data_IF_111910167932
#
_entry.id   IF_111910167932
#
_cell.length_a   1.000
_cell.length_b   1.000
_cell.length_c   1.000
_cell.angle_alpha   90.00
_cell.angle_beta   90.00
_cell.angle_gamma   90.00
#
_symmetry.space_group_name_H-M   'P 1'
#
loop_
_entity.id
_entity.type
_entity.pdbx_description
1 polymer ?
#
# COMPACT_ATOMS: atom_id res chain seq x y z
N UNK A 1 -15.55 -21.62 -30.89
CA UNK A 1 -16.63 -21.05 -31.51
C UNK A 1 -16.26 -19.56 -31.16
N UNK A 2 -16.52 -18.08 -32.45
CA UNK A 2 -16.34 -16.77 -32.33
C UNK A 2 -17.51 -16.27 -31.17
N UNK A 3 -16.94 -16.07 -30.21
CA UNK A 3 -17.25 -15.16 -29.60
C UNK A 3 -17.00 -13.92 -29.76
N UNK A 4 -17.87 -12.53 -29.75
CA UNK A 4 -17.71 -11.12 -30.48
C UNK A 4 -16.79 -10.26 -30.12
N UNK A 5 -15.66 -10.28 -30.20
CA UNK A 5 -15.19 -8.77 -29.48
C UNK A 5 -16.22 -7.57 -29.55
N UNK A 6 -16.43 -7.21 -27.96
CA UNK A 6 -17.56 -5.89 -28.11
C UNK A 6 -16.30 -4.54 -28.92
N UNK A 7 -17.14 -4.53 -29.76
CA UNK A 7 -16.90 -3.14 -30.41
C UNK A 7 -16.80 -1.62 -29.18
N UNK A 8 -16.58 -1.80 -28.48
CA UNK A 8 -15.98 -0.33 -27.73
C UNK A 8 -14.94 0.59 -28.41
N UNK A 9 -15.35 1.34 -29.49
CA UNK A 9 -14.56 2.59 -29.71
C UNK A 9 -13.52 3.00 -28.87
N UNK A 10 -12.18 2.81 -29.04
CA UNK A 10 -11.52 3.51 -28.08
C UNK A 10 -11.34 4.95 -28.63
N UNK A 11 -12.19 5.60 -27.81
CA UNK A 11 -11.74 7.23 -27.76
C UNK A 11 -10.45 7.05 -27.03
N UNK A 12 -9.21 7.51 -27.96
CA UNK A 12 -8.10 8.17 -27.00
C UNK A 12 -8.90 9.09 -26.32
N UNK A 13 -8.59 8.85 -24.79
CA UNK A 13 -9.21 9.84 -24.08
C UNK A 13 -7.80 10.76 -23.78
N UNK A 14 -7.25 11.74 -24.31
CA UNK A 14 -5.93 12.33 -24.03
C UNK A 14 -5.89 13.02 -22.84
N UNK A 15 -5.69 12.11 -21.75
CA UNK A 15 -6.00 12.92 -20.15
C UNK A 15 -6.14 11.45 -19.61
N UNK A 16 -5.27 11.38 -18.67
CA UNK A 16 -5.77 10.64 -16.83
C UNK A 16 -7.16 10.40 -16.76
N UNK A 17 -7.90 9.18 -16.18
CA UNK A 17 -9.76 8.67 -16.47
C UNK A 17 -9.45 9.48 -14.85
N UNK A 18 -8.92 9.33 -13.84
CA UNK A 18 -8.75 9.94 -12.52
C UNK A 18 -7.37 10.80 -12.56
N UNK A 19 -7.43 11.58 -11.20
CA UNK A 19 -6.78 11.92 -10.92
C UNK A 19 -5.80 11.61 -9.84
N UNK A 20 -6.72 10.80 -9.08
CA UNK A 20 -6.04 9.88 -7.70
C UNK A 20 -6.81 8.35 -7.40
N UNK A 21 -6.42 7.49 -7.45
CA UNK A 21 -7.33 6.53 -6.62
C UNK A 21 -6.47 6.11 -5.44
N UNK A 22 -7.52 5.96 -4.09
CA UNK A 22 -6.51 5.41 -3.03
C UNK A 22 -7.55 4.25 -2.36
N UNK A 23 -6.62 3.42 -1.79
CA UNK A 23 -7.90 2.32 -1.12
C UNK A 23 -8.24 2.85 -0.02
N UNK A 24 -9.39 2.30 0.54
CA UNK A 24 -9.27 2.73 2.71
C UNK A 24 -8.44 1.61 3.01
N UNK A 25 -8.38 1.34 4.38
CA UNK A 25 -7.74 1.59 5.57
C UNK A 25 -7.60 -0.18 5.25
N UNK A 26 -8.49 -1.03 4.91
CA UNK A 26 -8.51 -2.30 5.31
C UNK A 26 -9.05 -2.93 3.62
N UNK A 27 -8.61 -2.23 2.46
CA UNK A 27 -8.76 -2.16 1.52
C UNK A 27 -10.01 -3.08 0.96
N UNK A 28 -11.38 -2.33 1.28
CA UNK A 28 -12.72 -3.58 1.06
C UNK A 28 -13.53 -2.10 -0.06
N UNK A 29 -12.98 -0.87 0.06
CA UNK A 29 -13.61 -0.18 -0.78
C UNK A 29 -12.24 0.63 -1.14
N UNK A 30 -12.35 1.33 -2.21
CA UNK A 30 -11.67 2.45 -3.01
C UNK A 30 -11.76 3.49 -3.84
N UNK A 31 -11.44 4.69 -3.40
CA UNK A 31 -11.89 6.13 -4.20
C UNK A 31 -11.32 6.50 -5.30
N UNK A 32 -11.55 6.91 -6.32
CA UNK A 32 -11.42 7.87 -7.41
C UNK A 32 -11.74 9.54 -8.02
N UNK A 33 -10.48 10.18 -7.73
CA UNK A 33 -11.11 11.80 -7.59
C UNK A 33 -10.92 11.47 -9.67
N UNK A 34 -11.71 12.70 -9.86
CA UNK A 34 -11.91 13.49 -11.43
C UNK A 34 -11.73 14.40 -11.20
N UNK A 35 -11.60 15.23 -12.59
CA UNK A 35 -11.94 16.48 -12.92
C UNK A 35 -13.18 17.14 -12.35
N UNK A 36 -14.63 16.31 -12.14
CA UNK A 36 -15.42 16.48 -12.07
C UNK A 36 -16.52 16.37 -10.77
N UNK A 37 -15.80 15.59 -9.60
CA UNK A 37 -15.81 15.48 -8.21
C UNK A 37 -15.09 14.21 -8.21
N UNK A 38 -15.98 12.75 -7.61
CA UNK A 38 -15.42 11.52 -7.22
C UNK A 38 -16.20 10.54 -6.88
N UNK A 39 -15.57 9.36 -6.76
CA UNK A 39 -16.26 7.76 -7.33
C UNK A 39 -15.74 7.24 -5.90
N UNK A 40 -16.61 6.60 -5.69
CA UNK A 40 -16.36 5.40 -4.39
C UNK A 40 -16.68 4.02 -5.41
N UNK A 41 -15.76 2.95 -5.02
CA UNK A 41 -16.42 1.76 -5.43
C UNK A 41 -15.81 0.68 -4.25
N UNK A 42 -16.86 -0.67 -4.23
CA UNK A 42 -16.34 -1.68 -3.58
C UNK A 42 -15.34 -2.39 -4.48
N UNK A 43 -14.12 -3.11 -3.66
CA UNK A 43 -13.34 -3.27 -4.58
C UNK A 43 -13.49 -4.94 -5.09
N UNK A 44 -14.05 -5.78 -4.52
CA UNK A 44 -14.25 -6.83 -4.55
C UNK A 44 -15.39 -7.65 -3.99
N UNK A 45 -17.18 -7.95 -4.72
CA UNK A 45 -16.92 -7.74 -5.79
C UNK A 45 -17.37 -6.33 -6.48
N UNK A 46 -16.19 -6.28 -7.39
CA UNK A 46 -16.63 -4.38 -7.75
C UNK A 46 -17.71 -4.03 -8.24
N UNK A 47 -18.09 -2.69 -7.58
CA UNK A 47 -19.28 -2.23 -7.59
C UNK A 47 -19.66 -0.69 -7.46
N UNK A 48 -19.99 0.28 -8.13
CA UNK A 48 -19.73 1.45 -7.85
C UNK A 48 -21.27 1.90 -6.99
N UNK A 49 -20.52 2.19 -5.90
CA UNK A 49 -21.39 3.00 -4.29
C UNK A 49 -21.69 4.33 -4.42
N UNK A 50 -20.84 4.96 -4.97
CA UNK A 50 -21.03 6.78 -4.62
C UNK A 50 -20.68 7.31 -5.57
N UNK A 51 -21.45 8.20 -6.33
CA UNK A 51 -20.63 9.14 -8.16
C UNK A 51 -20.99 10.39 -7.48
N UNK A 52 -19.66 11.37 -7.11
CA UNK A 52 -20.38 12.81 -6.69
C UNK A 52 -19.83 13.62 -8.08
N UNK A 53 -20.73 13.76 -8.59
CA UNK A 53 -20.36 15.37 -9.16
C UNK A 53 -20.71 16.92 -8.55
N UNK A 54 -19.65 17.73 -9.04
CA UNK A 54 -20.15 18.93 -8.50
C UNK A 54 -20.76 20.17 -9.56
N UNK A 55 -21.65 20.66 -9.10
CA UNK A 55 -22.50 21.55 -9.91
C UNK A 55 -21.84 22.59 -10.80
N UNK A 56 -20.73 23.30 -10.12
CA UNK A 56 -20.11 24.29 -10.41
C UNK A 56 -18.81 23.65 -11.57
N UNK A 57 -19.31 24.22 -12.47
CA UNK A 57 -18.14 23.54 -14.14
C UNK A 57 -16.79 24.43 -14.02
N UNK A 58 -16.85 25.42 -13.21
CA UNK A 58 -15.74 25.68 -13.37
C UNK A 58 -15.06 25.69 -11.90
N UNK A 59 -15.34 24.91 -10.75
CA UNK A 59 -14.79 24.59 -9.75
C UNK A 59 -15.11 23.10 -9.36
N UNK A 60 -15.00 22.06 -9.97
CA UNK A 60 -15.07 20.52 -9.78
C UNK A 60 -14.35 19.70 -9.62
N UNK A 61 -12.97 19.90 -10.23
CA UNK A 61 -11.90 19.24 -9.91
C UNK A 61 -11.52 18.51 -8.48
N UNK A 62 -11.50 17.40 -8.27
CA UNK A 62 -10.82 16.53 -7.09
C UNK A 62 -9.29 16.19 -7.20
N UNK A 63 -8.58 16.31 -6.99
CA UNK A 63 -7.29 15.88 -7.06
C UNK A 63 -6.59 14.95 -6.35
N UNK A 64 -7.52 14.78 -5.08
CA UNK A 64 -7.27 13.63 -4.00
C UNK A 64 -8.27 13.55 -3.00
N UNK A 65 -8.46 11.95 -2.69
CA UNK A 65 -9.80 11.33 -1.94
C UNK A 65 -9.18 10.22 -1.31
N UNK A 66 -9.28 10.63 0.05
CA UNK A 66 -9.28 9.70 1.32
C UNK A 66 -10.24 9.28 2.25
N UNK A 67 -10.62 7.99 2.19
CA UNK A 67 -12.04 7.64 2.58
C UNK A 67 -11.18 7.00 4.00
N UNK A 68 -12.45 7.74 5.47
CA UNK A 68 -12.58 7.07 6.55
C UNK A 68 -13.06 5.19 6.64
N UNK A 69 -12.28 4.67 6.25
CA UNK A 69 -13.01 3.15 6.12
C UNK A 69 -14.31 3.18 4.80
N UNK A 70 -15.39 2.28 5.50
CA UNK A 70 -16.55 2.41 4.95
C UNK A 70 -17.36 3.83 5.84
N UNK A 71 -17.07 4.54 6.90
CA UNK A 71 -17.92 5.54 6.72
C UNK A 71 -18.53 7.10 5.83
N UNK A 72 -19.23 7.94 6.39
CA UNK A 72 -19.76 8.40 5.47
C UNK A 72 -18.84 9.87 5.37
N UNK A 73 -17.47 9.91 6.10
CA UNK A 73 -16.83 11.06 6.13
C UNK A 73 -15.34 10.45 5.08
N UNK A 74 -15.04 11.63 3.99
CA UNK A 74 -14.01 11.74 2.86
C UNK A 74 -13.34 12.87 2.96
N UNK A 75 -12.04 12.62 3.26
CA UNK A 75 -10.98 13.80 2.75
C UNK A 75 -10.83 14.25 1.24
N UNK A 76 -11.02 15.56 1.02
CA UNK A 76 -10.83 15.80 -0.08
C UNK A 76 -10.17 17.37 -0.02
N UNK A 77 -9.22 17.20 -1.01
CA UNK A 77 -8.46 18.28 -1.81
C UNK A 77 -8.62 18.76 -3.57
N UNK A 78 -8.98 19.47 -3.37
CA UNK A 78 -8.83 19.75 -5.26
C UNK A 78 -7.91 19.66 -6.37
N UNK A 79 -7.97 19.44 -7.43
CA UNK A 79 -6.99 19.03 -8.44
C UNK A 79 -7.69 19.00 -9.39
N UNK A 80 -6.81 18.85 -10.99
CA UNK A 80 -6.82 18.62 -12.10
C UNK A 80 -7.12 20.15 -12.67
N UNK A 81 -7.48 20.31 -13.81
CA UNK A 81 -7.71 21.69 -14.13
C UNK A 81 -8.55 22.76 -13.99
N UNK A 82 -9.45 22.56 -13.18
CA UNK A 82 -10.82 23.20 -12.67
C UNK A 82 -10.79 23.10 -10.84
N UNK A 83 -10.18 23.53 -10.12
CA UNK A 83 -9.94 22.77 -8.45
C UNK A 83 -11.03 22.82 -7.98
N UNK A 84 -12.06 22.19 -7.25
CA UNK A 84 -13.29 22.58 -6.47
C UNK A 84 -12.61 23.23 -5.35
N UNK A 85 -11.84 23.32 -4.75
CA UNK A 85 -10.55 23.92 -3.43
C UNK A 85 -9.01 23.76 -4.05
N UNK A 86 -8.57 24.99 -2.86
CA UNK A 86 -7.18 25.00 -3.48
C UNK A 86 -6.37 23.88 -2.66
N UNK A 87 -4.94 23.66 -3.62
CA UNK A 87 -4.65 22.19 -2.93
C UNK A 87 -3.95 22.13 -1.95
N UNK A 88 -3.66 23.26 -1.17
CA UNK A 88 -3.54 23.53 0.03
C UNK A 88 -4.42 23.82 1.41
N UNK A 89 -5.92 23.46 0.82
CA UNK A 89 -6.98 23.30 1.69
C UNK A 89 -7.66 21.94 1.75
N UNK A 90 -7.55 21.18 3.00
CA UNK A 90 -7.98 20.10 3.34
C UNK A 90 -9.83 20.02 3.55
N UNK A 91 -10.47 19.36 2.67
CA UNK A 91 -11.58 19.51 2.96
C UNK A 91 -12.11 18.26 3.64
N UNK A 92 -12.87 17.74 4.44
CA UNK A 92 -13.45 16.89 5.01
C UNK A 92 -15.12 17.30 5.14
N UNK A 93 -15.35 15.93 4.14
CA UNK A 93 -16.74 16.22 3.21
C UNK A 93 -17.59 14.82 4.40
N UNK A 94 -18.84 15.25 4.63
CA UNK A 94 -19.63 14.74 5.54
C UNK A 94 -20.70 13.71 3.99
N UNK A 95 -20.72 12.86 3.78
CA UNK A 95 -21.53 12.24 2.19
C UNK A 95 -22.88 12.10 3.12
N UNK A 96 -23.34 12.14 4.12
CA UNK A 96 -24.82 11.60 4.63
C UNK A 96 -25.69 13.05 4.95
N UNK A 97 -24.78 14.30 5.17
CA UNK A 97 -25.03 15.86 5.38
C UNK A 97 -25.04 16.10 3.63
N UNK A 98 -24.20 16.00 3.19
CA UNK A 98 -23.72 16.59 2.03
C UNK A 98 -23.26 17.52 2.51
N UNK A 99 -22.31 17.94 3.17
CA UNK A 99 -21.78 19.18 3.87
C UNK A 99 -20.45 19.19 3.51
N UNK A 100 -19.65 19.91 4.25
CA UNK A 100 -18.07 20.20 4.63
C UNK A 100 -17.69 20.82 5.73
N UNK A 101 -17.46 19.46 6.67
CA UNK A 101 -18.10 18.93 8.15
C UNK A 101 -16.25 19.86 8.91
N UNK A 102 -15.32 19.87 8.05
CA UNK A 102 -13.85 20.12 8.32
C UNK A 102 -13.63 20.93 7.67
N UNK A 103 -12.99 22.01 7.41
CA UNK A 103 -11.86 22.73 6.79
C UNK A 103 -10.63 23.17 7.59
N UNK A 104 -9.21 22.44 6.80
CA UNK A 104 -7.98 23.18 7.25
C UNK A 104 -7.45 23.72 6.06
N UNK A 105 -6.82 24.86 6.36
CA UNK A 105 -5.60 25.28 5.68
C UNK A 105 -4.34 25.13 5.84
N UNK A 106 -3.39 25.56 4.81
CA UNK A 106 -1.82 24.98 4.78
C UNK A 106 -1.15 26.13 4.20
N UNK A 107 -0.01 25.98 4.48
CA UNK A 107 1.04 27.06 3.57
C UNK A 107 1.48 26.42 2.34
N UNK A 108 1.57 25.03 2.57
CA UNK A 108 2.01 24.09 1.30
C UNK A 108 1.08 23.45 0.75
N UNK A 109 0.79 22.86 -0.24
CA UNK A 109 0.38 22.06 -1.02
C UNK A 109 0.42 20.59 -0.04
N UNK A 110 -1.18 19.64 -0.13
CA UNK A 110 -1.20 18.80 0.42
C UNK A 110 -0.95 17.45 -0.18
N UNK A 111 0.20 16.65 -0.38
CA UNK A 111 0.65 15.76 -1.36
C UNK A 111 0.04 14.15 -0.65
N UNK A 112 -0.59 14.08 0.94
CA UNK A 112 -1.56 12.83 1.34
C UNK A 112 -2.11 13.00 2.38
N UNK A 113 -3.01 12.29 2.76
CA UNK A 113 -3.73 12.51 3.74
C UNK A 113 -3.88 11.14 4.28
N UNK A 114 -4.45 10.92 5.66
CA UNK A 114 -4.71 9.55 6.32
C UNK A 114 -5.53 10.22 7.90
N UNK A 115 -6.34 9.30 7.00
CA UNK A 115 -7.96 9.46 8.56
C UNK A 115 -7.80 8.20 9.33
N UNK A 116 -7.85 8.73 11.00
CA UNK A 116 -8.69 7.39 11.18
C UNK A 116 -9.49 8.23 12.58
N UNK A 117 -10.15 7.98 13.39
CA UNK A 117 -11.50 8.41 14.33
C UNK A 117 -11.08 9.13 14.89
N UNK A 118 -9.74 9.46 15.31
CA UNK A 118 -9.45 10.28 16.46
C UNK A 118 -7.86 11.69 15.90
N UNK A 119 -7.62 10.92 14.41
CA UNK A 119 -6.50 11.67 14.08
C UNK A 119 -6.59 12.05 12.45
N UNK A 120 -6.70 13.48 12.12
CA UNK A 120 -6.10 13.76 10.65
C UNK A 120 -4.81 14.15 10.41
N UNK A 121 -3.91 13.21 9.44
CA UNK A 121 -2.27 13.20 9.50
C UNK A 121 -2.51 14.18 7.80
N UNK A 122 -1.81 15.18 7.94
CA UNK A 122 -1.64 16.00 6.72
C UNK A 122 -0.18 15.94 6.05
N UNK A 123 0.25 15.21 4.91
CA UNK A 123 1.70 15.49 4.52
C UNK A 123 1.28 16.15 3.40
N UNK A 124 2.53 17.39 3.75
CA UNK A 124 2.37 18.58 3.06
C UNK A 124 3.84 18.28 2.15
N UNK A 125 4.38 19.17 1.20
CA UNK A 125 5.83 18.71 0.59
C UNK A 125 6.55 18.46 1.50
N UNK A 126 7.21 19.56 2.41
CA UNK A 126 8.25 19.47 3.26
C UNK A 126 7.97 18.75 4.66
N UNK A 127 6.77 18.94 5.30
CA UNK A 127 5.98 18.17 6.36
C UNK A 127 5.37 17.55 6.70
N UNK A 128 4.49 17.03 7.87
CA UNK A 128 3.43 16.40 8.42
C UNK A 128 3.14 17.17 9.81
N UNK A 129 1.66 17.60 9.59
CA UNK A 129 0.93 18.21 11.19
C UNK A 129 -0.16 17.21 11.39
N UNK A 130 -0.25 16.98 12.60
CA UNK A 130 -1.17 16.06 12.81
C UNK A 130 -2.14 17.16 13.79
N UNK A 131 -3.45 16.77 13.25
CA UNK A 131 -4.93 17.23 13.95
C UNK A 131 -5.86 15.82 14.51
N UNK A 132 -6.43 16.71 15.87
CA UNK A 132 -7.79 15.85 16.26
C UNK A 132 -8.47 15.57 15.11
N UNK A 133 -9.54 14.46 15.16
CA UNK A 133 -10.50 14.30 14.02
C UNK A 133 -11.89 14.82 15.20
N UNK A 134 -12.61 15.44 14.77
CA UNK A 134 -13.58 16.62 16.02
C UNK A 134 -13.87 17.51 15.14
N UNK A 135 -15.30 18.11 15.56
CA UNK A 135 -16.06 18.84 15.48
C UNK A 135 -15.11 20.43 15.35
N UNK A 136 -14.06 20.43 16.37
CA UNK A 136 -12.96 21.30 16.59
C UNK A 136 -11.57 20.78 16.15
N UNK A 137 -10.64 20.56 15.15
CA UNK A 137 -9.85 19.89 15.30
C UNK A 137 -8.78 20.50 15.10
N UNK A 138 -8.01 19.99 16.38
CA UNK A 138 -6.66 21.35 17.18
C UNK A 138 -5.23 20.18 16.70
N UNK A 139 -4.48 21.01 16.43
CA UNK A 139 -2.67 20.53 15.84
C UNK A 139 -2.68 20.10 17.13
N UNK A 140 -2.03 18.90 16.89
CA UNK A 140 -1.62 17.79 18.40
C UNK A 140 -0.30 18.10 19.04
N UNK A 141 0.65 18.12 17.86
CA UNK A 141 2.01 18.26 17.70
C UNK A 141 2.67 19.27 17.08
N UNK A 142 3.93 19.61 17.41
CA UNK A 142 4.96 20.51 16.29
C UNK A 142 5.48 19.56 15.22
N UNK A 143 5.27 21.04 14.07
CA UNK A 143 5.40 20.17 12.40
C UNK A 143 6.83 19.46 12.78
N UNK A 144 6.40 17.98 11.89
CA UNK A 144 7.42 16.90 11.62
C UNK A 144 8.09 17.09 9.92
N UNK A 145 9.51 17.68 10.44
CA UNK A 145 10.34 17.72 8.94
C UNK A 145 10.24 16.15 8.18
N UNK A 146 9.60 17.13 6.75
CA UNK A 146 10.17 15.43 5.89
C UNK A 146 11.27 16.18 4.71
N UNK A 147 11.37 15.45 4.08
CA UNK A 147 11.72 15.28 2.44
C UNK A 147 10.53 16.25 1.61
N UNK A 148 10.98 16.99 0.46
CA UNK A 148 9.97 16.89 -0.80
C UNK A 148 9.62 15.50 -1.46
N UNK A 149 8.54 15.40 -1.48
CA UNK A 149 7.98 14.70 -2.26
C UNK A 149 8.25 13.14 -1.67
N UNK A 150 8.08 13.41 -0.41
CA UNK A 150 8.23 11.67 0.79
C UNK A 150 7.16 11.24 0.90
N UNK A 151 7.23 9.70 0.70
CA UNK A 151 6.36 8.64 0.98
C UNK A 151 6.35 8.74 2.46
N UNK A 152 5.21 9.33 3.19
CA UNK A 152 4.69 8.67 4.38
C UNK A 152 3.40 7.62 4.30
N UNK A 153 3.46 7.19 5.55
CA UNK A 153 2.38 5.87 5.74
C UNK A 153 1.79 5.73 7.28
N UNK A 154 0.70 5.58 7.29
CA UNK A 154 0.23 5.88 8.80
C UNK A 154 -0.87 4.44 8.53
N UNK A 155 -1.20 3.49 10.15
CA UNK A 155 -1.73 2.79 10.38
C UNK A 155 -2.57 2.73 11.87
N UNK A 156 -3.59 2.14 12.04
CA UNK A 156 -4.13 2.67 13.23
C UNK A 156 -3.80 0.00 13.20
N UNK A 157 -3.21 0.24 14.36
CA UNK A 157 -3.51 -1.50 15.04
C UNK A 157 -3.88 -1.18 16.19
N UNK A 158 -4.02 -2.72 16.69
CA UNK A 158 -4.36 -2.68 18.07
C UNK A 158 -3.48 -3.86 18.36
N UNK A 159 -3.08 -3.21 20.02
CA UNK A 159 -2.38 -3.90 20.85
C UNK A 159 -2.55 -4.39 21.95
N UNK A 160 -2.53 -5.34 22.47
CA UNK A 160 -2.62 -5.97 24.00
C UNK A 160 -1.85 -4.98 25.14
N UNK A 161 -2.65 -4.69 25.76
CA UNK A 161 -1.75 -3.91 27.33
C UNK A 161 -0.86 -4.86 27.83
N UNK A 162 -0.07 -4.46 27.51
CA UNK A 162 1.36 -4.95 28.41
C UNK A 162 1.09 -4.60 29.99
N UNK A 163 0.55 -6.12 30.51
CA UNK A 163 0.19 -6.03 32.04
C UNK A 163 1.51 -4.98 32.73
N UNK A 164 1.19 -3.82 33.30
CA UNK A 164 2.03 -2.99 34.16
C UNK A 164 2.52 -3.98 35.69
N UNK A 165 3.42 -4.21 36.03
CA UNK A 165 3.59 -4.69 37.11
C UNK A 165 2.67 -4.93 38.55
N UNK A 166 1.55 -4.33 38.46
CA UNK A 166 0.26 -3.80 39.89
C UNK A 166 -0.08 -5.04 39.69
N UNK A 167 0.44 -5.97 40.54
CA UNK A 167 -0.95 -7.39 40.97
C UNK A 167 -2.36 -7.11 41.55
N UNK A 168 -2.43 -5.94 41.31
CA UNK A 168 -4.62 -5.83 41.48
C UNK A 168 -5.42 -5.62 40.53
N UNK A 169 -5.41 -5.50 38.79
CA UNK A 169 -6.32 -5.36 38.50
C UNK A 169 -6.82 -6.75 37.70
N UNK A 170 -8.75 -6.11 38.16
CA UNK A 170 -9.18 -7.39 38.20
C UNK A 170 -9.19 -8.18 36.89
N UNK A 171 -9.68 -9.44 36.85
CA UNK A 171 -9.15 -10.80 35.94
C UNK A 171 -10.44 -10.29 35.32
N UNK A 172 -11.17 -9.57 33.74
CA UNK A 172 -12.09 -9.61 33.26
C UNK A 172 -11.87 -8.11 31.91
N UNK A 173 -10.94 -7.78 31.18
CA UNK A 173 -11.32 -6.91 30.62
C UNK A 173 -9.49 -7.28 29.92
N UNK A 174 -9.51 -8.00 28.52
CA UNK A 174 -8.40 -7.74 27.86
C UNK A 174 -8.11 -6.88 27.23
N UNK A 175 -8.17 -5.53 27.63
CA UNK A 175 -8.34 -4.38 26.91
C UNK A 175 -6.96 -3.93 25.98
N UNK A 176 -7.69 -4.06 24.45
CA UNK A 176 -7.12 -4.01 23.54
C UNK A 176 -6.44 -2.42 23.35
N UNK A 177 -5.57 -1.79 23.11
CA UNK A 177 -5.63 0.06 23.08
C UNK A 177 -4.85 -0.21 21.25
N UNK A 178 -5.88 0.67 21.04
CA UNK A 178 -5.72 1.16 19.75
C UNK A 178 -4.71 2.29 19.46
N UNK A 179 -3.73 2.12 18.70
CA UNK A 179 -2.08 2.25 18.32
C UNK A 179 -2.46 3.06 17.08
N UNK A 180 -2.06 4.51 16.89
CA UNK A 180 -1.67 5.14 15.82
C UNK A 180 -0.14 4.88 15.12
N UNK A 181 0.18 4.21 14.39
CA UNK A 181 1.93 4.17 14.12
C UNK A 181 2.04 5.13 12.54
N UNK A 182 2.83 6.15 12.47
CA UNK A 182 3.41 6.74 11.66
C UNK A 182 4.69 6.48 10.95
N UNK A 183 5.19 6.25 10.14
CA UNK A 183 6.35 6.32 9.23
C UNK A 183 6.23 7.05 8.32
N UNK A 184 7.76 7.75 8.34
CA UNK A 184 7.95 9.17 7.54
C UNK A 184 9.54 8.85 7.47
N UNK A 185 10.25 9.88 6.02
CA UNK A 185 11.10 9.55 6.12
C UNK A 185 12.02 11.29 6.71
N UNK A 186 12.97 11.03 7.18
CA UNK A 186 13.33 12.12 8.02
C UNK A 186 14.20 13.53 7.27
N UNK A 187 13.50 14.41 7.23
CA UNK A 187 14.03 15.53 6.24
C UNK A 187 15.18 16.35 6.16
N UNK A 188 16.38 15.58 6.99
CA UNK A 188 17.57 15.67 7.34
C UNK A 188 18.84 14.59 6.61
N UNK A 189 17.73 13.65 6.39
CA UNK A 189 18.33 12.40 6.27
C UNK A 189 17.64 11.45 5.37
N UNK A 190 17.44 11.80 3.86
CA UNK A 190 16.53 11.21 3.60
C UNK A 190 16.57 9.56 2.86
N UNK A 191 17.42 8.91 3.63
CA UNK A 191 17.34 7.28 3.37
C UNK A 191 17.09 7.22 4.81
N UNK A 192 17.02 7.85 5.69
CA UNK A 192 16.11 7.62 6.95
C UNK A 192 14.79 7.29 7.06
N UNK A 193 14.43 6.53 8.23
CA UNK A 193 12.64 6.30 8.28
C UNK A 193 12.80 7.08 10.11
N UNK A 194 12.17 7.88 9.94
CA UNK A 194 10.80 7.94 11.32
C UNK A 194 10.25 7.43 11.70
N UNK A 195 9.80 6.76 12.93
CA UNK A 195 8.49 6.10 13.39
C UNK A 195 8.32 6.54 14.64
N UNK A 196 6.83 6.71 14.71
CA UNK A 196 6.09 7.44 15.39
C UNK A 196 5.17 6.71 16.09
N UNK A 197 5.06 6.64 17.32
CA UNK A 197 3.59 6.24 18.32
C UNK A 197 2.48 7.20 18.77
N UNK A 198 1.36 7.57 18.15
CA UNK A 198 0.26 8.34 18.64
C UNK A 198 -0.21 7.94 19.63
N UNK A 199 -0.29 6.87 20.05
CA UNK A 199 -1.09 6.70 21.06
C UNK A 199 -1.12 7.15 22.35
N UNK A 200 0.16 7.93 22.71
CA UNK A 200 0.08 8.71 23.67
C UNK A 200 -0.61 9.76 23.54
N UNK A 201 -0.91 10.51 22.78
CA UNK A 201 -1.51 11.76 22.30
C UNK A 201 -3.15 12.04 22.39
N UNK A 202 -3.71 11.38 23.64
CA UNK A 202 -4.99 11.42 23.87
C UNK A 202 -5.06 13.27 24.33
N UNK A 203 -6.59 13.63 23.84
CA UNK A 203 -6.75 14.79 23.40
C UNK A 203 -7.12 15.58 24.94
N UNK A 204 -7.42 14.77 26.70
CA UNK A 204 -7.39 15.33 27.46
C UNK A 204 -5.77 16.15 28.22
N UNK A 205 -5.00 16.17 28.01
CA UNK A 205 -4.04 16.90 28.61
C UNK A 205 -2.80 18.39 27.79
N UNK A 206 -3.60 18.18 26.55
CA UNK A 206 -2.64 19.18 26.14
C UNK A 206 -3.25 20.83 26.31
N UNK A 207 -2.36 20.99 26.76
CA UNK A 207 -2.67 22.98 26.86
C UNK A 207 -2.50 23.86 26.06
N UNK A 208 -3.35 24.45 25.47
CA UNK A 208 -3.86 25.28 24.58
C UNK A 208 -2.61 25.83 23.83
N UNK A 209 -1.64 25.71 24.24
CA UNK A 209 -0.39 26.97 23.55
C UNK A 209 0.78 26.25 23.75
N UNK A 210 1.46 24.95 24.14
CA UNK A 210 2.35 23.97 24.23
C UNK A 210 2.47 23.01 23.02
N UNK A 211 2.89 23.23 21.69
CA UNK A 211 2.73 22.26 20.78
C UNK A 211 3.54 21.01 21.73
N UNK A 212 3.22 19.71 21.14
CA UNK A 212 4.40 18.72 22.04
C UNK A 212 5.16 17.96 21.34
N UNK A 213 6.48 17.70 21.20
CA UNK A 213 7.41 17.21 20.72
C UNK A 213 6.84 15.76 20.15
N UNK A 214 6.61 15.38 19.11
CA UNK A 214 6.40 13.89 19.18
C UNK A 214 7.87 12.84 19.17
N UNK A 215 7.93 11.80 20.26
CA UNK A 215 9.18 11.27 20.35
C UNK A 215 9.09 10.32 18.76
N UNK A 216 10.25 10.21 18.26
CA UNK A 216 10.19 9.29 17.32
C UNK A 216 11.59 8.78 17.34
N UNK A 217 11.58 7.32 16.78
CA UNK A 217 12.79 6.39 16.56
C UNK A 217 13.46 6.41 14.67
N UNK A 218 14.14 6.39 14.67
CA UNK A 218 15.42 6.61 13.88
C UNK A 218 15.65 5.09 13.26
N UNK A 219 15.30 5.05 11.80
CA UNK A 219 15.72 3.39 11.20
C UNK A 219 16.67 4.14 10.09
N UNK A 220 18.01 3.58 10.12
CA UNK A 220 18.90 3.69 9.06
C UNK A 220 19.16 2.94 8.21
N UNK A 221 17.56 2.71 7.13
CA UNK A 221 17.10 1.63 6.01
C UNK A 221 17.90 1.93 5.14
N UNK A 222 18.08 3.07 4.26
CA UNK A 222 18.63 2.72 2.76
C UNK A 222 19.84 4.01 3.06
N UNK A 223 20.67 4.18 2.22
CA UNK A 223 22.24 5.01 1.71
C UNK A 223 21.68 5.81 0.99
N UNK A 224 20.83 5.29 0.02
CA UNK A 224 20.22 6.37 -1.16
C UNK A 224 18.20 7.23 -0.11
N UNK A 225 17.81 7.61 -1.25
CA UNK A 225 16.52 8.34 -0.58
C UNK A 225 15.56 7.58 -0.63
N UNK A 226 14.99 7.58 0.44
CA UNK A 226 13.75 6.39 0.79
C UNK A 226 12.22 7.12 -0.71
N UNK A 227 11.80 6.03 -1.13
CA UNK A 227 10.83 5.89 -2.62
C UNK A 227 9.91 5.54 -1.77
N UNK A 228 9.18 4.56 -1.05
CA UNK A 228 8.28 4.09 -0.31
C UNK A 228 8.76 3.48 0.73
N UNK A 229 7.49 4.23 1.45
CA UNK A 229 7.58 3.43 3.02
C UNK A 229 6.24 3.08 3.49
N UNK A 230 6.07 1.55 4.28
CA UNK A 230 4.62 0.50 4.04
C UNK A 230 4.23 -0.04 5.49
N UNK A 231 4.09 0.70 6.06
CA UNK A 231 3.49 -0.01 8.04
C UNK A 231 2.66 -1.51 7.29
N UNK A 232 3.13 -2.55 8.27
CA UNK A 232 2.36 -3.55 8.01
C UNK A 232 0.96 -3.54 9.17
N UNK A 233 0.25 -4.24 8.90
CA UNK A 233 -1.52 -3.87 9.14
C UNK A 233 -1.70 -3.68 10.96
N UNK A 234 -0.20 -4.65 11.14
CA UNK A 234 -0.35 -4.50 12.87
C UNK A 234 0.14 -3.74 13.39
N UNK A 235 0.99 -2.66 12.39
CA UNK A 235 2.10 -1.57 13.02
C UNK A 235 3.38 -2.24 13.71
N UNK A 236 3.96 -3.32 13.85
CA UNK A 236 5.07 -4.28 14.03
C UNK A 236 5.95 -3.86 12.80
N UNK A 237 5.79 -4.08 11.43
CA UNK A 237 6.82 -4.19 10.61
C UNK A 237 6.73 -2.92 9.68
N UNK A 238 8.31 -2.21 9.21
CA UNK A 238 7.99 -1.16 8.37
C UNK A 238 8.62 -1.63 6.41
N UNK A 239 7.90 -1.47 5.42
CA UNK A 239 8.10 -1.97 4.40
C UNK A 239 9.05 -0.64 3.90
N UNK A 240 10.23 -0.92 3.55
CA UNK A 240 11.22 0.30 2.68
C UNK A 240 11.53 0.36 1.90
N UNK A 241 11.35 0.88 0.44
CA UNK A 241 12.36 0.55 -0.57
C UNK A 241 13.03 2.10 -0.88
N UNK A 242 14.22 2.37 -1.36
CA UNK A 242 15.00 3.78 -1.47
C UNK A 242 14.62 3.87 -3.45
N UNK A 243 15.55 4.87 -3.64
CA UNK A 243 15.49 5.21 -5.09
C UNK A 243 15.91 4.39 -6.14
N UNK A 244 16.91 3.37 -5.59
CA UNK A 244 17.35 2.82 -6.41
C UNK A 244 16.47 1.38 -6.79
N UNK A 245 15.45 1.00 -5.78
CA UNK A 245 14.39 -0.16 -6.02
C UNK A 245 14.87 -1.15 -6.47
N UNK A 246 15.73 -1.75 -6.19
CA UNK A 246 17.08 -3.02 -6.18
C UNK A 246 16.68 -4.14 -5.27
N UNK A 247 16.17 -3.60 -3.74
CA UNK A 247 15.96 -4.09 -2.41
C UNK A 247 14.76 -3.59 -1.87
N UNK A 248 13.63 -4.30 -1.30
CA UNK A 248 13.01 -3.43 -0.40
C UNK A 248 13.56 -4.59 0.67
N UNK A 249 13.11 -3.51 2.00
CA UNK A 249 13.88 -4.25 3.41
C UNK A 249 12.86 -3.87 4.29
N UNK A 250 12.45 -4.65 5.26
CA UNK A 250 11.92 -5.02 6.51
C UNK A 250 12.06 -4.50 7.70
N UNK A 251 11.96 -3.59 8.51
CA UNK A 251 12.38 -3.47 9.92
C UNK A 251 11.19 -3.91 11.06
N UNK A 252 11.48 -3.93 12.18
CA UNK A 252 10.69 -4.13 12.96
C UNK A 252 10.35 -2.04 13.50
N UNK A 253 9.31 -1.94 13.85
CA UNK A 253 8.73 -1.00 13.98
C UNK A 253 8.92 -0.62 15.68
N UNK A 254 9.61 -1.46 16.53
CA UNK A 254 9.34 -1.50 17.96
C UNK A 254 10.84 -1.48 18.34
N UNK A 255 12.23 -1.78 17.74
CA UNK A 255 13.49 -1.74 18.11
C UNK A 255 14.34 -1.11 16.79
N UNK A 256 13.58 -0.89 15.45
CA UNK A 256 14.34 -0.88 14.34
C UNK A 256 15.34 -1.51 13.62
N UNK A 257 15.16 -2.67 14.19
CA UNK A 257 16.57 -3.86 13.86
C UNK A 257 15.90 -4.78 12.33
N UNK A 258 16.56 -4.85 11.28
CA UNK A 258 16.34 -5.06 10.03
C UNK A 258 16.19 -7.00 10.56
N UNK A 259 14.71 -6.62 10.31
CA UNK A 259 13.95 -8.40 9.79
C UNK A 259 14.27 -8.80 8.51
N UNK A 260 14.16 -8.59 7.43
CA UNK A 260 14.44 -8.77 5.93
C UNK A 260 14.66 -8.73 4.72
N UNK A 261 15.58 -8.59 4.25
CA UNK A 261 16.04 -8.06 3.05
C UNK A 261 15.81 -9.04 1.90
N UNK A 262 14.86 -8.07 0.98
CA UNK A 262 14.15 -8.88 -0.01
C UNK A 262 14.49 -7.81 -1.24
N UNK A 263 14.94 -8.65 -2.18
CA UNK A 263 15.45 -8.56 -3.34
C UNK A 263 14.30 -8.24 -4.94
N UNK A 264 13.72 -7.15 -5.21
CA UNK A 264 13.02 -7.10 -6.18
C UNK A 264 14.04 -7.66 -7.81
N UNK A 265 15.00 -7.07 -8.01
CA UNK A 265 15.84 -7.40 -9.49
C UNK A 265 17.29 -7.24 -9.43
N UNK A 266 18.18 -7.49 -10.12
CA UNK A 266 19.22 -6.97 -10.26
C UNK A 266 19.58 -5.14 -10.86
N UNK A 267 18.44 -5.13 -11.44
CA UNK A 267 18.14 -3.32 -12.20
C UNK A 267 17.87 -2.77 -11.45
N UNK A 268 18.21 -1.33 -11.55
CA UNK A 268 17.42 -0.61 -10.80
C UNK A 268 15.49 -0.05 -11.83
N UNK A 269 15.03 0.31 -10.63
CA UNK A 269 13.06 0.19 -10.54
C UNK A 269 12.54 1.51 -10.05
N UNK A 270 11.65 1.96 -10.35
CA UNK A 270 11.06 2.82 -9.83
C UNK A 270 9.61 1.69 -9.19
N UNK A 271 10.10 1.71 -7.85
CA UNK A 271 9.08 0.90 -7.10
C UNK A 271 7.93 2.01 -6.86
N UNK A 272 6.57 2.13 -6.99
CA UNK A 272 5.21 3.14 -7.16
C UNK A 272 4.46 2.00 -6.46
N UNK A 273 4.21 1.00 -5.85
CA UNK A 273 3.38 0.41 -5.41
C UNK A 273 3.89 -0.66 -4.25
N UNK A 274 3.92 -0.74 -3.10
CA UNK A 274 3.66 -1.76 -2.16
C UNK A 274 2.61 -1.77 -1.41
N UNK A 275 1.82 -2.94 -0.84
CA UNK A 275 0.79 -3.13 -0.09
C UNK A 275 1.08 -4.72 0.58
N UNK A 276 0.50 -4.43 1.89
CA UNK A 276 0.94 -5.63 2.64
C UNK A 276 -0.58 -6.11 2.97
N UNK A 277 -0.49 -7.44 2.79
CA UNK A 277 -1.98 -9.02 2.93
C UNK A 277 -2.41 -7.98 4.21
N UNK A 278 -3.94 -8.39 4.67
CA UNK A 278 -4.49 -7.88 5.78
C UNK A 278 -3.84 -8.75 7.10
N UNK A 279 -3.39 -9.83 6.45
CA UNK A 279 -2.67 -10.75 7.48
C UNK A 279 -1.40 -10.84 7.92
N UNK A 280 -1.05 -9.21 7.83
CA UNK A 280 0.81 -8.97 7.32
C UNK A 280 1.30 -9.87 7.25
N UNK A 281 1.38 -11.18 6.31
CA UNK A 281 2.19 -12.21 6.05
C UNK A 281 2.77 -11.94 4.57
N UNK A 282 2.42 -11.64 3.82
CA UNK A 282 2.47 -11.02 2.58
C UNK A 282 2.68 -9.57 2.02
N UNK A 283 3.66 -9.40 1.29
CA UNK A 283 3.93 -8.15 0.94
C UNK A 283 4.28 -7.98 -0.96
N UNK A 284 3.11 -7.14 -1.19
CA UNK A 284 3.04 -6.93 -2.99
C UNK A 284 3.52 -5.68 -3.73
N UNK A 285 4.51 -5.82 -4.51
CA UNK A 285 5.52 -4.73 -4.29
C UNK A 285 5.30 -4.54 -6.22
N UNK A 286 5.13 -3.47 -6.64
CA UNK A 286 4.92 -3.00 -8.60
C UNK A 286 6.43 -2.17 -8.29
N UNK A 287 6.40 -2.11 -9.62
CA UNK A 287 7.55 -0.73 -9.83
C UNK A 287 7.43 -0.87 -11.67
N UNK A 288 8.26 0.24 -11.96
CA UNK A 288 8.26 0.89 -13.86
C UNK A 288 8.68 -0.22 -14.60
N UNK A 289 9.06 -1.42 -14.25
CA UNK A 289 9.38 -2.73 -15.02
C UNK A 289 8.07 -3.44 -15.06
N UNK A 290 6.90 -3.29 -15.29
CA UNK A 290 5.43 -3.55 -15.39
C UNK A 290 5.45 -5.31 -14.79
N UNK A 291 6.32 -5.45 -13.45
CA UNK A 291 6.52 -6.59 -12.86
C UNK A 291 6.00 -6.49 -11.29
N UNK A 292 4.97 -7.11 -11.42
CA UNK A 292 4.34 -7.74 -9.98
C UNK A 292 4.66 -8.65 -9.12
N UNK A 293 5.43 -8.31 -8.14
CA UNK A 293 6.43 -9.19 -7.13
C UNK A 293 5.69 -9.14 -5.67
N UNK A 294 5.51 -10.73 -4.87
CA UNK A 294 4.91 -11.00 -3.97
C UNK A 294 5.55 -11.82 -3.06
N UNK A 295 5.93 -11.06 -2.01
CA UNK A 295 7.36 -12.00 -0.89
C UNK A 295 6.09 -12.47 0.25
N UNK A 296 6.78 -13.35 0.30
CA UNK A 296 6.55 -14.43 1.71
C UNK A 296 7.02 -13.49 2.93
N UNK A 297 6.20 -13.04 3.98
CA UNK A 297 7.17 -12.32 4.96
C UNK A 297 7.12 -13.22 6.57
N UNK A 298 6.03 -13.70 6.76
CA UNK A 298 6.07 -14.69 7.64
C UNK A 298 5.22 -15.99 7.20
N UNK A 299 5.16 -17.34 8.18
CA UNK A 299 4.70 -18.41 8.05
C UNK A 299 4.34 -18.54 8.98
N UNK A 300 2.83 -19.21 8.97
CA UNK A 300 2.01 -20.08 9.97
C UNK A 300 2.27 -21.18 9.66
N UNK A 301 2.85 -21.97 8.64
CA UNK A 301 3.51 -23.17 8.51
C UNK A 301 5.03 -23.54 8.53
N UNK A 302 5.81 -22.59 8.96
CA UNK A 302 7.32 -22.63 8.49
C UNK A 302 7.83 -22.91 7.78
N UNK A 303 7.56 -23.27 6.48
CA UNK A 303 8.21 -23.23 5.29
C UNK A 303 8.47 -22.23 4.18
N UNK A 304 9.33 -21.14 4.41
CA UNK A 304 9.66 -20.47 3.51
C UNK A 304 9.47 -20.34 2.11
N UNK A 305 8.82 -19.70 1.25
CA UNK A 305 7.74 -19.90 -0.06
C UNK A 305 8.56 -19.23 -0.91
N UNK A 306 9.73 -18.23 -0.85
CA UNK A 306 10.41 -17.23 -1.05
C UNK A 306 11.33 -18.15 -2.42
N UNK A 307 11.75 -17.73 -3.02
CA UNK A 307 12.85 -18.38 -4.21
C UNK A 307 14.18 -17.53 -3.01
N UNK A 308 14.88 -18.80 -3.21
CA UNK A 308 16.95 -18.17 -2.46
C UNK A 308 17.13 -18.80 -4.20
N UNK A 309 19.10 -18.12 -3.76
CA UNK A 309 19.54 -18.60 -5.18
C UNK A 309 20.06 -20.02 -5.27
N UNK A 310 19.80 -20.89 -6.14
CA UNK A 310 20.51 -21.98 -6.17
C UNK A 310 22.02 -22.00 -5.31
N UNK A 311 22.82 -21.29 -5.37
CA UNK A 311 24.34 -21.12 -4.77
C UNK A 311 24.28 -20.77 -3.93
N UNK A 312 23.42 -20.63 -3.02
CA UNK A 312 23.53 -20.23 -1.45
C UNK A 312 24.66 -20.96 -0.92
N UNK A 313 24.34 -21.87 -1.02
CA UNK A 313 24.62 -23.11 -0.08
C UNK A 313 26.43 -23.62 -0.40
N UNK A 314 26.46 -23.18 -1.38
CA UNK A 314 27.80 -23.42 -1.86
C UNK A 314 28.95 -22.74 -0.97
N UNK A 315 30.03 -23.26 -0.25
CA UNK A 315 31.29 -22.88 0.33
C UNK A 315 31.98 -22.20 -0.05
N UNK A 316 31.99 -21.10 -0.64
CA UNK A 316 32.88 -20.04 -1.28
C UNK A 316 33.26 -19.34 -0.07
N UNK A 317 34.66 -18.79 -0.35
CA UNK A 317 35.39 -18.14 1.04
C UNK A 317 35.33 -16.85 0.77
N UNK A 318 34.23 -16.21 -0.56
CA UNK A 318 33.54 -14.95 -0.20
C UNK A 318 32.67 -15.46 -1.03
N UNK A 319 31.57 -15.15 -0.34
CA UNK A 319 29.76 -14.74 -0.57
C UNK A 319 29.15 -13.61 -0.69
N UNK A 320 29.74 -13.19 -2.55
CA UNK A 320 28.36 -12.09 -2.98
C UNK A 320 27.27 -12.48 -2.12
N UNK A 321 26.91 -10.91 -1.46
CA UNK A 321 25.45 -10.42 -1.06
C UNK A 321 24.54 -10.86 -2.03
N UNK A 322 24.63 -10.62 -2.97
CA UNK A 322 23.31 -11.46 -4.28
C UNK A 322 22.94 -13.11 -3.80
N UNK A 323 24.00 -13.83 -3.43
CA UNK A 323 24.16 -15.22 -3.38
C UNK A 323 22.81 -15.71 -2.07
N UNK A 324 23.15 -14.54 -1.26
CA UNK A 324 22.21 -14.73 -0.07
C UNK A 324 20.57 -14.07 -0.09
N UNK A 325 20.62 -13.62 -1.10
CA UNK A 325 18.85 -12.48 -1.42
C UNK A 325 18.21 -13.71 -1.16
N UNK A 326 17.09 -13.26 -0.50
CA UNK A 326 15.44 -13.44 -0.79
C UNK A 326 15.21 -12.44 -1.87
N UNK A 327 14.04 -13.44 -2.86
CA UNK A 327 13.79 -13.18 -3.74
C UNK A 327 12.26 -13.48 -3.85
N UNK A 328 11.44 -12.39 -4.56
CA UNK A 328 9.87 -12.80 -4.76
C UNK A 328 9.14 -14.62 -4.55
N UNK A 329 8.45 -15.20 -4.09
CA UNK A 329 7.57 -16.06 -3.84
C UNK A 329 7.36 -16.72 -5.46
N UNK A 330 6.28 -15.05 -6.06
CA UNK A 330 5.75 -14.99 -7.36
C UNK A 330 6.10 -13.87 -7.92
N UNK A 331 6.26 -14.09 -9.16
CA UNK A 331 6.21 -12.64 -9.77
C UNK A 331 5.30 -12.88 -11.53
N UNK A 332 4.94 -11.75 -11.66
CA UNK A 332 4.17 -11.67 -12.55
C UNK A 332 4.37 -10.12 -13.54
N UNK A 333 4.60 -10.49 -14.93
CA UNK A 333 4.86 -9.06 -15.61
C UNK A 333 3.40 -8.93 -16.39
N UNK A 334 2.96 -7.70 -15.87
CA UNK A 334 1.97 -6.87 -15.93
C UNK A 334 1.67 -5.93 -17.95
N UNK A 335 0.85 -6.97 -18.08
CA UNK A 335 -0.06 -6.38 -19.48
C UNK A 335 -0.94 -5.64 -19.79
N UNK A 336 -1.52 -4.50 -20.67
CA UNK A 336 -2.73 -4.26 -20.80
C UNK A 336 -2.80 -4.99 -21.17
N UNK A 337 -4.79 -4.82 -20.05
CA UNK A 337 -5.87 -6.02 -20.20
C UNK A 337 -6.46 -5.64 -21.39
N UNK A 338 -6.85 -4.88 -21.80
CA UNK A 338 -7.32 -3.83 -23.28
C UNK A 338 -6.95 -3.79 -24.43
N UNK A 339 -5.40 -3.69 -24.60
CA UNK A 339 -4.77 -4.06 -25.57
C UNK A 339 -3.74 -5.68 -26.11
N UNK A 340 -3.99 -6.47 -25.37
CA UNK A 340 -3.28 -7.69 -24.95
C UNK A 340 -1.86 -7.95 -25.11
N UNK A 341 -1.74 -8.37 -25.37
CA UNK A 341 0.14 -9.27 -24.86
C UNK A 341 0.92 -9.08 -26.35
N UNK A 342 0.20 -8.50 -27.61
CA UNK A 342 1.07 -8.04 -28.68
C UNK A 342 1.72 -6.78 -28.99
N UNK A 343 1.18 -5.81 -27.86
CA UNK A 343 1.70 -4.25 -27.40
C UNK A 343 2.83 -4.03 -26.73
N UNK A 344 4.20 -4.74 -26.54
CA UNK A 344 5.05 -5.01 -26.02
C UNK A 344 5.90 -3.02 -25.31
N UNK A 345 5.27 -2.26 -26.26
CA UNK A 345 5.71 -1.02 -26.36
C UNK A 345 4.28 0.36 -25.87
N UNK A 346 3.32 -0.43 -25.70
CA UNK A 346 2.73 0.31 -24.62
C UNK A 346 2.73 1.61 -23.84
N UNK A 347 3.02 2.38 -24.46
CA UNK A 347 3.92 3.59 -23.49
C UNK A 347 3.15 4.65 -22.33
N UNK A 348 1.76 4.82 -22.93
CA UNK A 348 0.60 4.79 -22.21
C UNK A 348 0.28 3.94 -20.84
N UNK A 349 0.10 2.68 -21.13
CA UNK A 349 0.13 1.64 -19.99
C UNK A 349 1.74 1.69 -19.52
N UNK A 350 2.62 1.66 -19.70
CA UNK A 350 3.94 1.70 -18.96
C UNK A 350 4.51 3.03 -17.95
N UNK A 351 3.32 4.50 -18.63
CA UNK A 351 3.42 5.49 -17.37
C UNK A 351 2.14 5.34 -16.89
N UNK A 352 1.31 4.21 -16.58
CA UNK A 352 -0.07 4.12 -15.81
C UNK A 352 0.70 3.98 -14.41
N UNK A 353 -0.01 4.18 -13.57
CA UNK A 353 0.27 4.13 -12.02
C UNK A 353 -1.03 3.33 -11.40
N UNK A 354 -0.69 1.94 -10.87
CA UNK A 354 -1.69 1.10 -10.32
C UNK A 354 -1.51 1.33 -8.61
N UNK A 355 -2.70 1.01 -8.00
CA UNK A 355 -2.51 0.94 -6.50
C UNK A 355 -3.01 -0.35 -6.31
N UNK A 356 -2.31 -0.61 -5.21
CA UNK A 356 -2.66 -2.57 -4.97
C UNK A 356 -3.82 -2.04 -3.96
N UNK A 357 -5.07 -2.92 -3.78
CA UNK A 357 -5.33 -3.50 -2.63
C UNK A 357 -5.41 -4.83 -2.75
N UNK A 358 -5.36 -5.83 -1.06
CA UNK A 358 -5.23 -7.29 -1.01
C UNK A 358 -7.02 -7.34 -0.59
N UNK A 359 -7.41 -8.00 -1.20
CA UNK A 359 -8.83 -8.67 -0.78
C UNK A 359 -8.84 -10.27 -0.28
N UNK A 360 -9.31 -10.44 0.72
CA UNK A 360 -9.56 -11.41 1.75
C UNK A 360 -11.26 -12.02 1.52
N UNK A 361 -11.28 -13.37 0.98
CA UNK A 361 -12.09 -14.20 0.59
C UNK A 361 -12.32 -15.63 1.39
N UNK A 362 -12.23 -15.93 2.47
CA UNK A 362 -12.25 -16.59 3.58
C UNK A 362 -10.87 -17.34 3.62
N UNK A 363 -10.02 -18.29 3.12
CA UNK A 363 -8.50 -18.62 3.33
C UNK A 363 -7.74 -18.08 2.27
N UNK A 364 -8.73 -17.72 0.73
CA UNK A 364 -7.63 -17.55 0.30
C UNK A 364 -7.53 -15.66 -0.25
N UNK A 365 -5.95 -15.52 0.42
CA UNK A 365 -5.65 -13.95 -0.84
C UNK A 365 -5.93 -13.54 -1.92
N UNK A 366 -6.54 -12.86 -2.89
CA UNK A 366 -6.47 -12.20 -3.39
C UNK A 366 -5.50 -11.01 -3.56
N UNK A 367 -5.45 -10.01 -5.24
CA UNK A 367 -4.89 -9.03 -5.24
C UNK A 367 -5.99 -8.04 -5.96
N UNK A 368 -6.31 -6.69 -5.85
CA UNK A 368 -6.98 -6.01 -6.65
C UNK A 368 -6.07 -5.16 -7.04
N UNK A 369 -5.79 -4.65 -8.55
CA UNK A 369 -4.82 -3.59 -8.94
C UNK A 369 -5.95 -2.61 -9.61
N UNK A 370 -6.33 -1.52 -9.58
CA UNK A 370 -6.74 -0.44 -10.03
C UNK A 370 -5.59 0.85 -10.69
N UNK A 371 -5.83 0.68 -12.30
CA UNK A 371 -4.93 1.63 -13.16
C UNK A 371 -5.58 3.02 -12.92
N UNK A 372 -4.75 4.18 -12.32
CA UNK A 372 -4.90 5.55 -12.20
C UNK A 372 -5.87 6.14 -13.61
N UNK A 373 -4.53 5.45 -14.51
CA UNK A 373 -4.87 6.55 -16.11
C UNK A 373 -5.96 6.35 -17.03
N UNK A 374 -5.49 4.84 -17.08
CA UNK A 374 -6.42 4.03 -18.15
C UNK A 374 -8.01 3.90 -17.58
N UNK A 375 -7.60 3.85 -16.08
CA UNK A 375 -9.25 3.57 -15.25
C UNK A 375 -9.75 2.15 -15.15
N UNK A 376 -8.73 0.99 -15.34
CA UNK A 376 -8.77 -0.13 -15.32
C UNK A 376 -8.72 -0.96 -14.17
N UNK A 377 -9.82 -2.02 -13.65
CA UNK A 377 -9.43 -2.33 -12.37
C UNK A 377 -9.12 -4.01 -12.79
N UNK A 378 -8.44 -4.73 -12.17
CA UNK A 378 -7.69 -6.03 -12.15
C UNK A 378 -7.63 -6.90 -11.20
N UNK A 379 -8.28 -8.10 -10.95
CA UNK A 379 -8.30 -8.75 -10.03
C UNK A 379 -7.21 -10.19 -10.35
N UNK A 380 -6.17 -10.34 -9.38
CA UNK A 380 -5.36 -11.47 -9.27
C UNK A 380 -5.83 -12.46 -8.36
N UNK A 381 -5.27 -13.50 -8.84
CA UNK A 381 -5.43 -14.61 -7.69
C UNK A 381 -4.17 -15.91 -7.64
N UNK A 382 -3.81 -16.09 -6.51
CA UNK A 382 -2.26 -16.71 -5.81
C UNK A 382 -3.13 -18.43 -6.03
N UNK A 383 -2.52 -18.99 -7.26
CA UNK A 383 -2.76 -20.55 -7.28
C UNK A 383 -1.38 -21.17 -6.71
N UNK A 384 -1.21 -22.27 -6.58
CA UNK A 384 -0.77 -23.41 -6.19
C UNK A 384 -0.14 -24.20 -7.42
N UNK A 385 0.69 -24.45 -7.99
CA UNK A 385 0.74 -24.92 -9.22
C UNK A 385 1.77 -26.52 -8.78
N UNK A 386 1.33 -27.72 -8.76
CA UNK A 386 2.43 -28.65 -8.04
C UNK A 386 2.65 -29.07 -10.00
N UNK A 387 4.37 -29.80 -9.76
CA UNK A 387 5.18 -29.99 -11.36
C UNK A 387 4.38 -31.24 -11.43
N UNK A 388 4.04 -31.25 -12.20
CA UNK A 388 3.73 -32.99 -13.11
C UNK A 388 5.42 -32.92 -13.59
N UNK A 389 6.08 -33.83 -12.98
CA UNK A 389 7.34 -34.63 -13.33
C UNK A 389 7.05 -35.69 -14.11
N UNK A 390 7.09 -35.26 -15.80
CA UNK A 390 7.03 -35.95 -16.89
C UNK A 390 8.18 -37.06 -16.66
N UNK A 391 8.18 -38.10 -16.15
CA UNK A 391 9.33 -39.15 -16.54
C UNK A 391 9.39 -39.37 -17.89
N UNK A 392 10.62 -39.63 -18.72
CA UNK A 392 10.19 -40.32 -19.79
C UNK A 392 9.96 -41.52 -20.03
N UNK A 393 9.69 -42.62 -18.89
CA UNK A 393 9.59 -43.78 -18.76
C UNK A 393 7.99 -44.07 -18.32
N UNK A 394 7.44 -43.29 -19.11
CA UNK A 394 6.17 -44.29 -19.31
C UNK A 394 6.06 -45.50 -20.68
N UNK A 395 7.13 -46.38 -20.26
CA UNK A 395 7.22 -47.43 -21.01
C UNK A 395 7.57 -48.70 -20.32
N UNK A 396 6.74 -49.15 -19.74
CA UNK A 396 7.07 -50.77 -19.23
C UNK A 396 7.47 -50.21 -17.48
N UNK A 397 6.50 -50.94 -16.20
CA UNK A 397 6.57 -50.85 -14.76
C UNK A 397 7.61 -51.97 -14.51
N UNK A 398 8.84 -51.86 -14.20
CA UNK A 398 9.35 -52.81 -13.47
C UNK A 398 10.71 -51.76 -12.80
N UNK A 399 10.44 -51.45 -11.78
CA UNK A 399 11.23 -50.74 -10.67
C UNK A 399 10.86 -49.68 -9.11
N UNK A 400 11.09 -49.92 -8.36
CA UNK A 400 10.28 -49.05 -7.06
C UNK A 400 10.72 -47.72 -7.03
N UNK A 401 9.98 -46.85 -6.97
CA UNK A 401 10.46 -45.75 -7.24
C UNK A 401 11.38 -45.10 -6.12
N UNK A 402 12.83 -44.02 -6.85
CA UNK A 402 13.04 -43.48 -5.65
C UNK A 402 12.04 -42.59 -4.68
N UNK A 403 12.78 -43.03 -3.73
CA UNK A 403 11.95 -41.72 -2.55
C UNK A 403 12.37 -40.15 -3.30
N UNK A 404 11.54 -39.56 -3.70
CA UNK A 404 11.34 -38.01 -4.38
C UNK A 404 10.98 -37.42 -3.50
N UNK A 405 12.01 -36.63 -3.23
CA UNK A 405 11.49 -35.59 -2.70
C UNK A 405 10.35 -34.59 -2.80
N UNK A 406 9.35 -34.39 -1.47
CA UNK A 406 7.79 -33.71 -2.01
C UNK A 406 8.04 -32.53 -3.47
N UNK A 407 7.36 -32.80 -4.19
CA UNK A 407 7.38 -31.81 -5.41
C UNK A 407 7.16 -30.31 -4.96
N UNK A 408 8.68 -29.73 -5.11
CA UNK A 408 8.31 -28.02 -4.86
C UNK A 408 7.52 -27.66 -5.27
N UNK A 409 6.41 -27.17 -4.60
CA UNK A 409 5.26 -26.39 -4.93
C UNK A 409 5.88 -25.08 -5.48
N UNK A 410 5.30 -24.77 -6.35
CA UNK A 410 5.75 -23.41 -6.99
C UNK A 410 4.12 -22.26 -7.02
N UNK A 411 4.32 -21.68 -6.50
CA UNK A 411 3.17 -20.57 -6.40
C UNK A 411 3.25 -20.00 -7.70
N UNK A 412 2.17 -19.42 -8.88
CA UNK A 412 2.08 -18.93 -9.84
C UNK A 412 0.80 -17.10 -9.53
N UNK A 413 0.76 -16.07 -9.88
CA UNK A 413 0.20 -15.21 -9.61
C UNK A 413 -1.19 -14.63 -10.63
N UNK A 414 -2.23 -15.10 -11.24
CA UNK A 414 -3.35 -14.89 -12.48
C UNK A 414 -4.06 -14.48 -11.99
N UNK A 415 -4.23 -13.09 -13.10
CA UNK A 415 -5.12 -12.31 -13.69
C UNK A 415 -6.47 -12.81 -13.62
N UNK A 416 -7.25 -12.86 -12.81
CA UNK A 416 -8.62 -13.80 -13.23
C UNK A 416 -10.02 -13.02 -13.69
N UNK A 417 -9.76 -11.62 -13.38
CA UNK A 417 -10.62 -10.80 -14.13
C UNK A 417 -10.02 -9.18 -13.88
N UNK A 418 -10.64 -8.26 -15.10
CA UNK A 418 -10.33 -7.15 -15.01
C UNK A 418 -11.89 -6.33 -15.96
N UNK A 419 -12.30 -5.42 -15.49
CA UNK A 419 -12.90 -4.26 -15.76
C UNK A 419 -12.88 -2.63 -15.70
N UNK A 420 -13.13 -2.38 -16.89
CA UNK A 420 -13.26 -0.31 -17.04
C UNK A 420 -13.68 0.04 -16.32
N UNK A 421 -13.54 1.41 -15.55
CA UNK A 421 -14.46 2.09 -14.57
C UNK A 421 -14.80 3.47 -14.88
#
# INVERSE_FOLDING_TARGET
>A
MNTRTPIVEYKDVTGARFLNVNFNQDYTCFSCSSQTGFLIYNADPLDCKLSKQFSNANACGIGLTCMLYRTNYLALVGGGRRPKYPQNKLVVWDDLQQTESITLGFMSQIQDIFLSRVNIIVVLDSAIEIYTFGSKPRRLVSLLDTCAGASADFVVCQSPRRRSSSANAPAGSDATVMRGILAFPSGRNPGQVQIADLSHLQSSEIQEDTSVQLPTSIIKAHKTPIRRIKLSPNGNMVATCSVQGTIVRIFSTQNGTLLKELRRGLDRADIYEMAWSLRGNRLAVVSDKQTLHIFQISDDDGDNKNKTHMLKDVPLLWKPKYLASTWSMCSRHLDSAVRGKNDINDKAFNNDRCKIGWCHDGEEDSLVLVWRDSGIWEKYVMLERENKVYTVSESLPTGSPPQSGAPKKRWEVVRASWRQL
#
